data_IF_256007119329
#
_entry.id   IF_256007119329
#
_cell.length_a   1.000
_cell.length_b   1.000
_cell.length_c   1.000
_cell.angle_alpha   90.00
_cell.angle_beta   90.00
_cell.angle_gamma   90.00
#
_symmetry.space_group_name_H-M   'P 1'
#
loop_
_entity.id
_entity.type
_entity.pdbx_description
1 polymer ?
#
# COMPACT_ATOMS: atom_id res chain seq x y z
N UNK A 1 -7.61 56.43 0.46
CA UNK A 1 -7.06 55.28 1.75
C UNK A 1 -7.61 54.11 1.05
N UNK A 2 -6.18 53.61 0.56
CA UNK A 2 -6.23 52.22 0.46
C UNK A 2 -6.39 50.82 1.33
N UNK A 3 -7.71 49.73 1.43
CA UNK A 3 -7.73 49.00 1.54
C UNK A 3 -6.98 47.75 2.02
N UNK A 4 -6.22 47.96 2.81
CA UNK A 4 -5.06 46.76 2.51
C UNK A 4 -6.20 45.19 2.57
N UNK A 5 -5.89 44.50 1.53
CA UNK A 5 -5.68 43.26 1.41
C UNK A 5 -5.37 42.23 2.51
N UNK A 6 -6.10 42.26 4.00
CA UNK A 6 -5.50 41.24 4.63
C UNK A 6 -5.53 39.78 3.84
N UNK A 7 -4.19 39.50 3.55
CA UNK A 7 -3.26 38.45 3.26
C UNK A 7 -3.57 37.33 4.38
N UNK A 8 -4.64 36.64 4.46
CA UNK A 8 -4.94 35.40 5.20
C UNK A 8 -3.86 34.15 4.73
N UNK A 9 -2.97 33.83 5.86
CA UNK A 9 -2.37 32.72 5.83
C UNK A 9 -2.86 31.58 5.71
N UNK A 10 -2.92 30.62 5.07
CA UNK A 10 -3.83 29.84 4.71
C UNK A 10 -3.27 28.34 6.30
N UNK A 11 -4.08 28.21 6.63
CA UNK A 11 -4.10 27.37 7.86
C UNK A 11 -4.24 26.38 7.65
N UNK A 12 -3.69 25.48 6.27
CA UNK A 12 -3.80 24.04 5.68
C UNK A 12 -2.73 24.61 4.90
N UNK A 13 -1.56 23.25 4.90
CA UNK A 13 -0.75 23.20 3.71
C UNK A 13 -0.98 22.49 2.18
N UNK A 14 -2.45 22.45 2.33
CA UNK A 14 -2.52 22.00 1.08
C UNK A 14 -2.62 22.43 -0.56
N UNK A 15 -1.91 21.59 -1.19
CA UNK A 15 -2.00 22.47 -2.58
C UNK A 15 -2.21 21.29 -3.63
N UNK A 16 -2.54 22.01 -4.80
CA UNK A 16 -2.80 21.67 -6.19
C UNK A 16 -4.31 20.59 -6.31
N UNK A 17 -3.72 19.38 -6.61
CA UNK A 17 -5.17 17.76 -6.41
C UNK A 17 -5.15 17.82 -4.77
N UNK A 18 -4.29 17.95 -4.28
CA UNK A 18 -4.55 17.45 -2.63
C UNK A 18 -4.90 18.27 -1.66
N UNK A 19 -6.12 17.35 -0.56
CA UNK A 19 -6.75 18.36 0.38
C UNK A 19 -6.48 17.55 1.45
N UNK A 20 -6.69 18.22 2.67
CA UNK A 20 -7.49 17.77 4.21
C UNK A 20 -8.81 17.74 4.55
N UNK A 21 -9.14 17.10 5.41
CA UNK A 21 -10.56 17.04 6.18
C UNK A 21 -11.25 18.56 6.04
N UNK A 22 -10.13 19.28 6.34
CA UNK A 22 -10.31 20.61 7.04
C UNK A 22 -10.65 21.83 5.48
N UNK A 23 -9.66 21.42 5.01
CA UNK A 23 -10.02 21.81 3.48
C UNK A 23 -10.78 21.26 2.26
N UNK A 24 -11.67 20.49 2.93
CA UNK A 24 -12.89 19.55 1.98
C UNK A 24 -13.72 20.74 0.86
N UNK A 25 -14.20 21.64 1.76
CA UNK A 25 -15.29 22.47 1.79
C UNK A 25 -14.55 23.68 1.01
N UNK A 26 -13.41 23.90 0.71
CA UNK A 26 -12.97 24.99 0.24
C UNK A 26 -13.73 25.23 -1.68
N UNK A 27 -13.62 26.35 -2.02
CA UNK A 27 -13.73 26.70 -3.37
C UNK A 27 -12.87 25.87 -4.08
N UNK A 28 -11.50 25.60 -4.02
CA UNK A 28 -10.18 25.19 -4.62
C UNK A 28 -10.94 23.72 -4.79
N UNK A 29 -10.73 22.73 -4.03
CA UNK A 29 -11.82 21.66 -3.37
C UNK A 29 -13.39 21.17 -4.56
N UNK A 30 -14.00 22.14 -3.97
CA UNK A 30 -15.21 21.90 -5.06
C UNK A 30 -14.92 21.74 -6.37
N UNK A 31 -13.91 22.63 -7.46
CA UNK A 31 -13.87 22.86 -8.19
C UNK A 31 -13.28 21.60 -8.77
N UNK A 32 -12.08 20.55 -7.95
CA UNK A 32 -11.39 19.53 -8.26
C UNK A 32 -12.85 17.98 -7.94
N UNK A 33 -13.75 18.58 -7.55
CA UNK A 33 -15.17 17.23 -7.10
C UNK A 33 -15.95 16.59 -8.56
N UNK A 34 -15.01 17.53 -9.74
CA UNK A 34 -16.27 17.31 -11.15
C UNK A 34 -16.36 16.12 -11.70
N UNK A 35 -15.42 14.79 -11.58
CA UNK A 35 -15.15 14.15 -12.44
C UNK A 35 -15.40 12.77 -11.74
N UNK A 36 -16.76 12.17 -11.94
CA UNK A 36 -17.53 10.67 -11.83
C UNK A 36 -16.42 9.50 -11.57
N UNK A 37 -16.83 9.08 -10.39
CA UNK A 37 -15.67 7.88 -10.26
C UNK A 37 -15.69 6.91 -11.64
N UNK A 38 -14.53 6.81 -12.38
CA UNK A 38 -13.71 6.07 -13.21
C UNK A 38 -14.38 4.91 -13.57
N UNK A 39 -14.40 4.28 -12.20
CA UNK A 39 -15.17 2.58 -11.98
C UNK A 39 -16.35 2.01 -12.03
N UNK A 40 -17.32 3.15 -12.35
CA UNK A 40 -18.61 3.20 -11.95
C UNK A 40 -19.07 2.12 -12.98
N UNK A 41 -18.57 1.92 -13.85
CA UNK A 41 -19.40 0.65 -14.82
C UNK A 41 -18.37 -0.38 -14.73
N UNK A 42 -17.44 -0.33 -13.62
CA UNK A 42 -16.82 -2.13 -13.83
C UNK A 42 -17.55 -3.17 -12.17
N UNK A 43 -16.95 -4.70 -12.73
CA UNK A 43 -17.94 -5.37 -11.97
C UNK A 43 -17.30 -5.60 -11.30
N UNK A 44 -17.91 -5.43 -9.86
CA UNK A 44 -17.30 -5.18 -8.12
C UNK A 44 -17.46 -6.61 -7.65
N UNK A 45 -16.30 -7.11 -7.05
CA UNK A 45 -15.70 -7.96 -6.19
C UNK A 45 -15.35 -7.86 -4.76
N UNK A 46 -15.09 -8.67 -4.17
CA UNK A 46 -14.57 -8.52 -2.92
C UNK A 46 -13.72 -9.95 -2.33
N UNK A 47 -13.06 -9.39 -2.07
CA UNK A 47 -11.96 -10.84 -2.04
C UNK A 47 -12.05 -11.63 -0.65
N UNK A 48 -12.34 -12.65 -0.55
CA UNK A 48 -13.09 -13.69 0.10
C UNK A 48 -11.99 -14.48 0.86
N UNK A 49 -11.45 -14.18 1.89
CA UNK A 49 -9.85 -15.45 2.39
C UNK A 49 -10.45 -16.63 2.47
N UNK A 50 -11.63 -17.32 3.46
CA UNK A 50 -11.57 -18.54 3.46
C UNK A 50 -11.58 -18.99 2.09
N UNK A 51 -12.40 -18.77 1.00
CA UNK A 51 -12.40 -19.20 -0.39
C UNK A 51 -11.26 -19.25 -1.37
N UNK A 52 -10.27 -18.23 -0.88
CA UNK A 52 -9.01 -17.52 -1.18
C UNK A 52 -9.34 -16.79 -2.53
N UNK A 53 -10.50 -16.45 -3.21
CA UNK A 53 -10.55 -16.04 -4.79
C UNK A 53 -11.74 -14.78 -4.21
N UNK A 54 -12.18 -14.00 -5.66
CA UNK A 54 -12.58 -12.81 -5.47
C UNK A 54 -14.09 -13.35 -5.61
N UNK A 55 -15.23 -12.67 -5.11
CA UNK A 55 -16.61 -13.12 -5.11
C UNK A 55 -17.60 -12.23 -5.72
N UNK A 56 -18.10 -11.59 -6.32
CA UNK A 56 -19.20 -11.10 -7.01
C UNK A 56 -19.99 -10.17 -5.90
N UNK A 57 -20.04 -9.31 -5.81
CA UNK A 57 -20.99 -8.88 -5.08
C UNK A 57 -22.10 -7.55 -5.36
N UNK A 58 -23.39 -7.83 -6.16
CA UNK A 58 -24.00 -6.69 -6.85
C UNK A 58 -24.52 -5.56 -5.91
N UNK A 59 -24.49 -5.71 -4.92
CA UNK A 59 -24.99 -4.41 -3.38
C UNK A 59 -23.74 -3.25 -3.44
N UNK A 60 -22.48 -3.34 -4.21
CA UNK A 60 -21.47 -2.70 -4.21
C UNK A 60 -21.17 -2.50 -5.19
N UNK A 61 -20.82 -0.92 -5.07
CA UNK A 61 -20.22 -0.25 -6.78
C UNK A 61 -18.77 0.49 -5.91
N UNK A 62 -18.60 1.16 -6.89
CA UNK A 62 -16.80 2.11 -7.11
C UNK A 62 -17.30 3.08 -5.70
N UNK A 63 -18.18 3.69 -5.44
CA UNK A 63 -18.43 4.91 -4.31
C UNK A 63 -18.28 3.74 -2.70
N UNK A 64 -18.18 2.55 -2.94
CA UNK A 64 -18.44 2.01 -1.47
C UNK A 64 -17.73 2.67 -0.48
N UNK A 65 -18.25 2.70 0.88
CA UNK A 65 -17.43 2.61 2.27
C UNK A 65 -17.26 1.68 2.95
N UNK A 66 -16.36 1.73 3.62
CA UNK A 66 -15.54 0.72 4.69
C UNK A 66 -16.72 -0.38 5.15
N UNK A 67 -17.94 0.14 5.59
CA UNK A 67 -19.19 -0.41 6.67
C UNK A 67 -19.65 -1.37 5.28
N UNK A 68 -19.61 -0.78 4.10
CA UNK A 68 -20.71 -1.88 3.08
C UNK A 68 -19.32 -2.72 2.38
N UNK A 69 -18.23 -2.57 2.43
CA UNK A 69 -16.99 -3.32 2.30
C UNK A 69 -16.92 -4.45 3.22
N UNK A 70 -17.11 -4.08 4.45
CA UNK A 70 -17.12 -4.71 5.58
C UNK A 70 -17.73 -6.21 5.57
N UNK A 71 -19.48 -5.57 5.32
CA UNK A 71 -20.40 -6.30 5.88
C UNK A 71 -20.11 -7.14 4.29
N UNK A 72 -20.17 -6.73 2.94
CA UNK A 72 -19.98 -7.32 1.59
C UNK A 72 -18.76 -8.76 1.81
N UNK A 73 -17.66 -8.13 2.73
CA UNK A 73 -16.71 -9.42 2.88
C UNK A 73 -17.25 -10.26 3.87
N UNK A 74 -18.08 -9.89 4.73
CA UNK A 74 -18.31 -10.84 6.05
C UNK A 74 -19.71 -12.22 5.37
N UNK A 75 -20.08 -11.52 4.60
CA UNK A 75 -21.40 -12.55 3.89
C UNK A 75 -20.60 -13.27 2.51
N UNK A 76 -19.28 -12.74 2.38
CA UNK A 76 -19.26 -13.82 0.94
C UNK A 76 -17.74 -14.57 1.98
N UNK A 77 -17.93 -14.66 3.03
CA UNK A 77 -17.32 -15.32 3.70
C UNK A 77 -17.34 -16.93 4.15
N UNK A 78 -18.69 -16.94 4.08
CA UNK A 78 -19.35 -18.68 3.85
C UNK A 78 -19.66 -18.74 2.10
N UNK A 79 -19.73 -20.24 1.93
CA UNK A 79 -19.73 -20.94 0.72
C UNK A 79 -21.56 -20.39 0.51
N UNK A 80 -22.47 -19.72 -0.65
CA UNK A 80 -23.82 -20.50 -1.41
C UNK A 80 -23.08 -20.62 -2.77
N UNK A 81 -24.17 -21.99 -3.59
CA UNK A 81 -24.33 -22.47 -4.38
C UNK A 81 -24.77 -21.19 -5.18
N UNK A 82 -23.84 -21.28 -6.28
CA UNK A 82 -24.26 -20.06 -7.60
C UNK A 82 -23.68 -18.86 -7.47
N UNK A 83 -22.61 -18.15 -6.74
CA UNK A 83 -21.92 -16.97 -6.67
C UNK A 83 -20.87 -17.33 -7.92
N UNK A 84 -20.80 -16.21 -8.04
CA UNK A 84 -19.70 -15.83 -9.63
C UNK A 84 -18.52 -15.46 -8.32
N UNK A 85 -17.42 -16.31 -9.18
CA UNK A 85 -16.26 -16.09 -8.44
C UNK A 85 -15.08 -15.73 -9.62
N UNK A 86 -13.95 -15.04 -8.91
CA UNK A 86 -12.92 -15.02 -9.89
C UNK A 86 -11.69 -15.60 -9.40
N UNK A 87 -10.69 -16.35 -9.44
CA UNK A 87 -9.69 -16.63 -8.69
C UNK A 87 -8.30 -15.69 -9.28
N UNK A 88 -7.42 -15.00 -8.67
CA UNK A 88 -6.72 -13.80 -8.54
C UNK A 88 -5.12 -14.29 -8.40
N UNK A 89 -4.18 -14.91 -9.46
CA UNK A 89 -3.28 -15.68 -8.95
C UNK A 89 -2.49 -14.37 -8.49
N UNK A 90 -1.19 -15.31 -7.70
CA UNK A 90 -0.36 -14.30 -6.94
C UNK A 90 -0.96 -13.35 -5.84
N UNK A 91 -2.58 -13.42 -5.78
CA UNK A 91 -3.04 -12.46 -4.25
C UNK A 91 -3.54 -13.20 -3.15
N UNK A 92 -2.22 -13.32 -2.27
CA UNK A 92 -2.55 -13.45 -0.73
C UNK A 92 -2.84 -12.52 0.01
N UNK A 93 -4.21 -12.91 0.89
CA UNK A 93 -3.81 -12.23 2.24
C UNK A 93 -3.82 -13.09 3.71
N UNK A 94 -2.86 -12.95 4.50
CA UNK A 94 -2.65 -12.99 6.24
C UNK A 94 -3.83 -12.78 7.06
N UNK A 95 -4.52 -13.06 7.13
CA UNK A 95 -4.76 -12.38 8.78
C UNK A 95 -4.31 -12.39 9.60
N UNK A 96 -3.99 -11.82 10.86
CA UNK A 96 -3.24 -11.99 12.21
C UNK A 96 -1.85 -12.32 12.07
N UNK A 97 -1.26 -11.94 10.98
CA UNK A 97 -0.06 -11.90 10.83
C UNK A 97 0.96 -11.29 11.70
N UNK A 98 0.74 -10.79 12.47
CA UNK A 98 1.41 -10.16 14.04
C UNK A 98 0.60 -10.27 15.39
N UNK A 99 1.24 -11.03 16.37
CA UNK A 99 0.60 -11.01 17.58
C UNK A 99 0.43 -9.37 18.09
N UNK A 100 -0.40 -9.25 18.89
CA UNK A 100 -0.76 -7.94 19.72
C UNK A 100 0.39 -7.01 20.60
N UNK A 101 1.38 -7.98 20.63
CA UNK A 101 2.75 -7.78 21.43
C UNK A 101 3.69 -7.69 20.69
N UNK A 102 3.85 -8.15 19.39
CA UNK A 102 4.79 -7.86 18.27
C UNK A 102 4.55 -6.79 17.39
N UNK A 103 3.16 -6.46 17.11
CA UNK A 103 2.68 -4.73 16.81
C UNK A 103 2.65 -4.18 17.62
N UNK A 104 2.57 -4.31 18.54
CA UNK A 104 3.49 -2.86 19.80
C UNK A 104 4.60 -2.69 19.75
N UNK A 105 5.30 -3.35 19.53
CA UNK A 105 6.98 -3.19 19.22
C UNK A 105 7.13 -2.52 17.68
N UNK A 106 6.47 -3.17 16.51
CA UNK A 106 6.64 -2.51 15.29
C UNK A 106 6.07 -1.07 15.08
N UNK A 107 5.00 -0.96 16.22
CA UNK A 107 4.30 0.24 16.33
C UNK A 107 5.02 1.50 16.92
N UNK A 108 6.42 0.95 17.63
CA UNK A 108 6.66 1.97 18.89
C UNK A 108 7.48 3.59 17.49
N UNK A 109 7.59 4.70 18.42
CA UNK A 109 8.39 5.82 17.94
C UNK A 109 9.59 5.24 17.10
N UNK A 110 10.28 4.90 18.59
CA UNK A 110 11.94 4.08 17.91
C UNK A 110 12.14 3.38 16.57
N UNK A 111 10.98 2.65 16.98
CA UNK A 111 10.89 1.58 15.41
C UNK A 111 10.85 3.18 13.89
N UNK A 112 10.46 4.02 14.48
CA UNK A 112 10.20 4.78 13.05
C UNK A 112 10.99 6.27 13.20
N UNK A 113 12.31 5.79 12.40
CA UNK A 113 13.14 7.26 12.79
C UNK A 113 12.44 8.35 11.65
N UNK A 114 11.81 9.10 12.49
CA UNK A 114 10.73 9.87 11.44
C UNK A 114 11.22 11.30 11.15
N UNK A 115 12.12 10.77 9.87
CA UNK A 115 12.24 11.71 8.81
C UNK A 115 10.92 12.47 8.26
N UNK A 116 10.80 13.26 8.78
CA UNK A 116 9.63 13.88 8.13
C UNK A 116 9.81 14.47 6.29
N UNK A 117 9.43 13.40 5.72
CA UNK A 117 9.43 14.07 3.97
C UNK A 117 7.43 14.26 4.12
N UNK A 118 6.96 15.66 3.79
CA UNK A 118 5.81 15.92 3.39
C UNK A 118 5.72 15.41 2.13
N UNK A 119 5.54 14.07 1.94
CA UNK A 119 5.15 13.18 1.01
C UNK A 119 3.82 13.83 0.72
N UNK A 120 3.30 14.73 -0.27
CA UNK A 120 2.26 15.39 -0.36
C UNK A 120 1.18 14.54 -0.47
N UNK A 121 -0.25 14.51 0.09
CA UNK A 121 -1.45 13.68 -0.28
C UNK A 121 -0.91 12.03 -0.15
N UNK A 122 -0.18 11.20 0.25
CA UNK A 122 0.63 10.26 0.72
C UNK A 122 0.79 10.39 2.17
N UNK A 123 0.32 9.86 3.03
CA UNK A 123 0.69 9.24 4.56
C UNK A 123 2.12 10.10 4.51
N UNK A 124 2.29 10.07 5.84
CA UNK A 124 4.15 10.10 6.17
C UNK A 124 5.04 9.26 5.76
N UNK A 125 5.61 8.95 4.77
CA UNK A 125 6.50 8.23 4.46
C UNK A 125 8.05 8.24 5.22
N UNK A 126 8.58 6.86 5.16
CA UNK A 126 10.07 6.73 5.60
C UNK A 126 10.71 5.27 5.02
N UNK A 127 11.47 5.64 3.86
CA UNK A 127 11.84 4.55 3.28
C UNK A 127 13.34 4.01 3.83
N UNK A 128 13.59 2.84 4.00
CA UNK A 128 14.96 1.99 3.70
C UNK A 128 15.34 1.39 2.36
N UNK A 129 15.78 1.79 1.48
CA UNK A 129 15.93 1.45 0.35
C UNK A 129 16.71 2.49 -0.75
N UNK A 130 17.27 2.41 -1.97
CA UNK A 130 17.67 2.89 -2.83
C UNK A 130 16.73 4.48 -3.26
N UNK A 131 17.39 5.78 -3.05
CA UNK A 131 16.65 6.40 -3.63
C UNK A 131 16.80 6.55 -5.07
N UNK A 132 14.94 6.22 -5.63
CA UNK A 132 14.84 6.30 -6.72
C UNK A 132 14.05 7.73 -7.97
N UNK A 133 15.08 7.66 -9.21
CA UNK A 133 14.02 9.23 -9.64
C UNK A 133 13.61 7.71 -10.76
N UNK A 134 11.83 7.29 -10.65
CA UNK A 134 11.57 6.71 -11.45
C UNK A 134 11.21 7.42 -13.26
N UNK A 135 10.81 8.40 -13.43
CA UNK A 135 10.40 9.47 -14.36
C UNK A 135 12.19 9.14 -15.42
N UNK A 136 13.65 9.05 -14.85
CA UNK A 136 14.67 8.69 -15.12
C UNK A 136 15.06 7.47 -15.31
N UNK A 137 14.97 6.65 -14.46
CA UNK A 137 14.87 5.44 -14.47
C UNK A 137 16.46 4.72 -13.73
N UNK A 138 16.78 6.37 -12.44
CA UNK A 138 17.95 6.44 -11.96
C UNK A 138 18.12 6.00 -10.43
N UNK A 139 19.13 5.16 -10.29
CA UNK A 139 19.34 4.47 -8.73
C UNK A 139 20.45 5.68 -8.21
N UNK A 140 20.07 5.99 -6.51
CA UNK A 140 21.30 6.52 -5.78
C UNK A 140 21.07 5.64 -4.17
N UNK A 141 22.20 5.44 -4.01
CA UNK A 141 22.14 4.12 -2.89
C UNK A 141 22.85 4.96 -1.48
N UNK A 142 23.28 6.20 -1.95
CA UNK A 142 24.11 6.71 -0.79
C UNK A 142 23.33 7.27 0.63
N UNK A 143 22.00 7.00 0.73
CA UNK A 143 21.40 6.99 2.11
C UNK A 143 21.01 5.11 2.39
N UNK A 144 21.35 4.84 1.59
CA UNK A 144 20.48 3.22 1.74
C UNK A 144 21.69 2.59 2.75
N UNK A 145 21.61 2.28 4.11
CA UNK A 145 23.13 1.66 4.87
C UNK A 145 22.37 0.37 5.52
N UNK A 146 21.02 0.15 5.16
CA UNK A 146 20.76 -1.38 6.18
C UNK A 146 18.83 -1.50 5.93
N UNK A 147 18.49 -2.12 6.19
CA UNK A 147 17.25 -2.48 6.98
C UNK A 147 17.00 -2.42 8.14
N UNK A 148 15.89 -2.09 9.01
CA UNK A 148 15.67 -2.13 10.32
C UNK A 148 15.75 -3.58 10.36
N UNK A 149 15.89 -3.69 12.22
CA UNK A 149 16.24 -5.08 12.72
C UNK A 149 14.95 -5.80 12.41
N UNK A 150 13.86 -5.17 12.94
CA UNK A 150 12.31 -5.61 12.96
C UNK A 150 12.17 -6.39 11.22
N UNK A 151 13.08 -5.89 10.16
CA UNK A 151 12.90 -6.30 8.97
C UNK A 151 12.46 -8.56 9.24
N UNK A 152 13.26 -8.73 10.14
CA UNK A 152 13.56 -10.38 10.45
C UNK A 152 12.63 -10.61 10.85
N UNK A 153 11.69 -10.08 11.32
CA UNK A 153 10.41 -10.48 12.49
C UNK A 153 9.29 -10.48 11.60
N UNK A 154 9.56 -10.01 10.40
CA UNK A 154 8.35 -9.75 9.29
C UNK A 154 8.54 -11.43 8.28
N UNK A 155 10.13 -11.14 7.64
CA UNK A 155 10.56 -11.97 6.47
C UNK A 155 10.50 -13.59 7.27
N UNK A 156 11.21 -13.53 8.71
CA UNK A 156 10.90 -15.16 9.16
C UNK A 156 9.30 -15.54 9.33
N UNK A 157 9.06 -14.78 9.45
CA UNK A 157 7.10 -15.04 9.85
C UNK A 157 6.71 -15.48 8.59
N UNK A 158 6.90 -14.78 7.66
CA UNK A 158 6.39 -14.89 5.94
C UNK A 158 6.98 -16.22 5.92
N UNK A 159 8.41 -16.72 5.91
CA UNK A 159 8.68 -18.10 5.44
C UNK A 159 8.33 -19.25 6.00
N UNK A 160 7.48 -19.16 7.18
CA UNK A 160 7.30 -20.16 8.12
C UNK A 160 5.64 -20.30 7.94
N UNK A 161 5.37 -19.36 7.07
CA UNK A 161 3.67 -19.31 6.95
C UNK A 161 3.41 -20.12 5.41
N UNK A 162 4.49 -19.33 4.32
CA UNK A 162 4.66 -20.15 3.13
C UNK A 162 5.84 -20.05 2.68
N UNK A 163 6.65 -20.96 2.79
CA UNK A 163 8.09 -21.21 2.06
C UNK A 163 8.32 -21.11 0.73
N UNK A 164 7.01 -21.39 -0.01
CA UNK A 164 6.86 -21.09 -1.76
C UNK A 164 6.30 -19.94 -1.96
N UNK A 165 4.98 -19.24 -1.54
CA UNK A 165 4.55 -17.98 -1.52
C UNK A 165 5.25 -16.94 -0.59
N UNK A 166 6.10 -17.11 0.11
CA UNK A 166 6.40 -16.13 0.63
C UNK A 166 8.30 -15.93 1.45
N UNK A 167 8.62 -17.12 1.37
CA UNK A 167 9.94 -17.50 1.49
C UNK A 167 11.02 -17.02 0.27
N UNK A 168 12.04 -17.03 1.03
CA UNK A 168 13.38 -16.55 -0.13
C UNK A 168 12.94 -15.20 -0.66
N UNK A 169 12.20 -14.11 0.86
CA UNK A 169 11.85 -12.78 -0.14
C UNK A 169 13.60 -11.94 0.61
N UNK A 170 13.55 -11.15 -0.46
CA UNK A 170 14.89 -10.34 -0.55
C UNK A 170 14.71 -9.21 -0.39
N UNK A 171 14.59 -8.14 0.79
CA UNK A 171 13.88 -7.52 1.04
C UNK A 171 14.83 -6.20 -0.09
N UNK A 172 14.30 -5.69 -1.00
CA UNK A 172 15.39 -4.36 -1.58
C UNK A 172 14.86 -3.08 -1.10
N UNK A 173 13.71 -3.06 -0.90
CA UNK A 173 12.90 -1.81 -0.25
C UNK A 173 11.73 -1.98 0.74
N UNK A 174 11.75 -0.87 1.66
CA UNK A 174 10.84 -1.27 3.20
C UNK A 174 10.46 0.25 3.37
N UNK A 175 9.09 0.73 2.80
CA UNK A 175 8.71 1.70 3.17
C UNK A 175 7.35 1.88 4.68
N UNK A 176 7.81 2.48 5.30
CA UNK A 176 6.34 2.60 6.71
C UNK A 176 5.85 3.80 5.78
N UNK A 177 4.39 3.78 5.61
CA UNK A 177 3.56 4.78 5.08
C UNK A 177 3.05 4.51 6.36
N UNK A 178 2.22 6.19 6.83
CA UNK A 178 1.46 6.59 7.76
C UNK A 178 0.28 6.98 7.73
N UNK A 179 -0.82 7.01 7.07
CA UNK A 179 -2.63 7.41 7.48
C UNK A 179 -3.31 8.25 8.35
N UNK A 180 -3.89 8.90 8.21
CA UNK A 180 -4.67 9.94 8.84
C UNK A 180 -5.99 10.16 8.41
N UNK A 181 -7.09 10.18 8.92
CA UNK A 181 -8.26 10.49 8.12
C UNK A 181 -8.76 12.10 7.97
N UNK A 182 -7.99 12.56 9.44
CA UNK A 182 -7.94 14.01 9.26
C UNK A 182 -7.22 14.30 7.87
N UNK A 183 -5.97 14.40 7.41
CA UNK A 183 -5.36 14.17 6.76
C UNK A 183 -6.03 13.58 4.84
N UNK A 184 -7.02 13.36 5.27
CA UNK A 184 -7.32 12.96 4.16
C UNK A 184 -6.39 11.95 3.43
N UNK A 185 -5.57 11.13 4.25
CA UNK A 185 -4.69 10.02 3.34
C UNK A 185 -4.96 9.30 2.55
N UNK A 186 -4.28 9.02 1.34
CA UNK A 186 -4.70 7.89 0.36
C UNK A 186 -3.58 7.57 -0.85
N UNK A 187 -3.62 6.51 -1.36
CA UNK A 187 -2.65 6.36 -2.52
C UNK A 187 -3.82 6.25 -3.58
N UNK A 188 -3.21 6.82 -4.65
CA UNK A 188 -3.58 7.39 -5.61
C UNK A 188 -3.69 5.46 -6.54
N UNK A 189 -4.59 5.18 -7.23
CA UNK A 189 -4.88 4.17 -7.92
C UNK A 189 -3.64 4.27 -9.28
N UNK A 190 -2.25 2.93 -8.92
CA UNK A 190 -1.14 2.74 -9.84
C UNK A 190 -0.71 1.34 -9.74
N UNK A 191 0.12 1.31 -10.35
CA UNK A 191 0.88 0.17 -10.61
C UNK A 191 2.66 0.82 -10.04
N UNK A 192 3.17 -0.26 -9.35
CA UNK A 192 4.85 -0.02 -8.87
C UNK A 192 5.25 -0.34 -9.91
N UNK A 193 6.35 0.67 -10.28
CA UNK A 193 7.61 0.33 -11.01
C UNK A 193 8.20 -1.10 -11.26
N UNK A 194 8.06 -1.46 -12.40
CA UNK A 194 8.56 -3.11 -12.81
C UNK A 194 9.92 -2.94 -13.00
N UNK A 195 10.33 -2.24 -13.39
CA UNK A 195 12.07 -1.61 -13.83
C UNK A 195 12.97 -2.25 -12.83
N UNK A 196 12.23 -1.91 -11.35
CA UNK A 196 13.62 -1.88 -10.17
C UNK A 196 12.50 -2.72 -9.28
N UNK A 197 11.44 -2.63 -9.19
CA UNK A 197 10.76 -3.86 -8.13
C UNK A 197 10.20 -4.99 -9.26
N UNK A 198 10.51 -6.39 -7.97
CA UNK A 198 10.22 -7.77 -8.59
C UNK A 198 8.97 -8.05 -8.53
N UNK A 199 8.56 -9.23 -8.34
CA UNK A 199 7.19 -9.92 -8.25
C UNK A 199 6.35 -9.41 -7.71
N UNK A 200 6.77 -9.84 -6.23
CA UNK A 200 6.02 -9.96 -4.58
C UNK A 200 6.16 -8.44 -4.16
N UNK A 201 4.86 -7.83 -3.80
CA UNK A 201 4.75 -6.69 -3.22
C UNK A 201 4.25 -7.64 -2.03
N UNK A 202 4.48 -6.72 -0.47
CA UNK A 202 3.99 -6.61 0.78
C UNK A 202 3.36 -5.99 0.89
N UNK A 203 2.55 -5.95 1.76
CA UNK A 203 1.75 -4.60 2.82
C UNK A 203 1.16 -5.02 4.04
N UNK A 204 2.07 -4.85 4.76
CA UNK A 204 1.48 -5.60 6.55
C UNK A 204 1.19 -4.37 7.13
N UNK A 205 -0.31 -4.38 7.33
CA UNK A 205 -1.14 -3.18 7.99
C UNK A 205 -0.66 -3.71 9.71
N UNK A 206 -0.60 -2.81 10.12
CA UNK A 206 -0.01 -2.46 11.58
C UNK A 206 -1.56 -2.58 12.93
N UNK A 207 -1.83 -1.01 12.30
CA UNK A 207 -2.95 -0.66 13.25
C UNK A 207 -4.69 -0.53 13.19
N UNK A 208 -4.85 0.01 12.86
CA UNK A 208 -6.11 0.21 11.83
C UNK A 208 -6.35 -0.56 10.65
N UNK A 209 -7.60 -1.27 10.33
CA UNK A 209 -7.76 -2.01 8.92
C UNK A 209 -8.15 -0.64 7.46
N UNK A 210 -7.81 -1.10 7.12
CA UNK A 210 -8.42 -0.61 5.23
C UNK A 210 -8.75 -1.08 4.85
N UNK A 211 -9.07 -0.67 3.37
CA UNK A 211 -8.91 -1.30 1.95
C UNK A 211 -8.14 -1.45 1.32
N UNK A 212 -7.57 -2.24 0.70
CA UNK A 212 -6.58 -2.51 -0.68
C UNK A 212 -7.75 -2.54 -1.93
N UNK A 213 -7.96 -1.47 -2.73
CA UNK A 213 -8.81 -1.75 -4.18
C UNK A 213 -7.77 -2.14 -4.93
N UNK A 214 -8.01 -3.00 -5.89
CA UNK A 214 -7.42 -3.37 -6.77
C UNK A 214 -8.35 -3.19 -8.39
N UNK A 215 -7.55 -3.20 -9.47
CA UNK A 215 -8.35 -2.44 -10.46
C UNK A 215 -7.55 -3.11 -12.03
N UNK A 216 -9.08 -4.09 -12.37
CA UNK A 216 -8.01 -4.87 -13.84
C UNK A 216 -9.41 -3.50 -14.70
N UNK A 217 -8.19 -2.94 -15.38
CA UNK A 217 -9.55 -1.97 -16.52
C UNK A 217 -9.21 -2.89 -17.66
N UNK A 218 -8.34 -3.69 -18.26
CA UNK A 218 -9.00 -4.55 -19.37
C UNK A 218 -10.22 -5.58 -19.09
N UNK A 219 -10.19 -6.18 -18.20
CA UNK A 219 -11.28 -7.16 -18.08
C UNK A 219 -12.84 -6.46 -17.42
N UNK A 220 -12.44 -4.76 -16.64
CA UNK A 220 -13.40 -3.97 -16.34
C UNK A 220 -13.44 -4.88 -15.18
N UNK A 221 -12.80 -4.84 -14.18
CA UNK A 221 -13.34 -5.93 -12.46
C UNK A 221 -12.53 -4.56 -12.06
N UNK A 222 -13.79 -4.22 -10.72
CA UNK A 222 -13.33 -3.85 -9.64
C UNK A 222 -12.87 -4.97 -8.35
N UNK A 223 -11.78 -4.67 -7.46
CA UNK A 223 -12.19 -5.76 -5.98
C UNK A 223 -11.50 -5.25 -4.85
N UNK A 224 -12.44 -5.61 -3.97
CA UNK A 224 -12.22 -4.55 -2.51
C UNK A 224 -11.17 -5.82 -1.64
N UNK A 225 -10.46 -5.67 -1.62
CA UNK A 225 -9.54 -6.54 -0.48
C UNK A 225 -9.80 -5.58 0.77
N UNK A 226 -9.85 -6.11 1.87
CA UNK A 226 -10.16 -5.64 3.33
C UNK A 226 -8.98 -5.93 4.08
N UNK A 227 -8.41 -5.29 4.32
CA UNK A 227 -7.34 -5.26 5.23
C UNK A 227 -7.01 -5.36 6.59
N UNK A 228 -8.25 -6.16 7.69
CA UNK A 228 -7.53 -5.66 9.11
C UNK A 228 -6.62 -5.27 9.79
N UNK A 229 -6.56 -5.17 11.21
CA UNK A 229 -4.88 -4.94 11.65
C UNK A 229 -4.32 -6.15 11.63
N UNK A 230 -3.13 -5.97 11.62
CA UNK A 230 -1.96 -7.44 11.65
C UNK A 230 -2.31 -8.04 10.61
N UNK A 231 -3.12 -7.47 9.49
CA UNK A 231 -3.00 -8.55 8.07
C UNK A 231 -1.79 -8.35 7.17
N UNK A 232 -1.67 -9.38 6.93
CA UNK A 232 -0.29 -9.08 5.31
C UNK A 232 -1.00 -8.92 3.83
N UNK A 233 -1.14 -8.54 3.05
CA UNK A 233 -1.03 -8.82 2.00
C UNK A 233 -0.08 -8.93 0.82
N UNK A 234 0.13 -9.85 -0.27
CA UNK A 234 1.06 -10.34 -0.90
C UNK A 234 -0.09 -10.08 -2.14
N UNK A 235 0.99 -9.35 -3.20
CA UNK A 235 0.14 -9.10 -4.40
C UNK A 235 1.69 -9.75 -5.44
N UNK A 236 1.65 -10.79 -5.86
CA UNK A 236 2.29 -11.14 -7.00
C UNK A 236 1.76 -11.48 -8.00
N UNK A 237 2.69 -12.47 -9.18
CA UNK A 237 2.04 -12.66 -10.84
C UNK A 237 0.68 -12.04 -11.44
N UNK A 238 -0.24 -12.29 -11.68
CA UNK A 238 -1.08 -10.98 -11.98
C UNK A 238 -1.84 -10.22 -10.79
N UNK A 239 -1.47 -10.53 -10.08
CA UNK A 239 -2.09 -9.20 -9.02
C UNK A 239 -1.00 -8.40 -8.91
N UNK A 240 0.08 -8.45 -9.18
CA UNK A 240 1.21 -7.57 -9.56
C UNK A 240 1.36 -7.03 -10.66
N UNK A 241 0.91 -7.90 -11.65
CA UNK A 241 1.30 -7.67 -13.30
C UNK A 241 -0.10 -6.80 -14.12
N UNK A 242 -0.96 -6.78 -13.41
CA UNK A 242 -2.12 -7.03 -14.32
C UNK A 242 -3.17 -5.28 -13.90
N UNK A 243 -2.91 -5.74 -12.15
CA UNK A 243 -3.82 -4.98 -11.07
C UNK A 243 -3.01 -3.71 -11.05
N UNK A 244 -3.90 -2.81 -10.84
CA UNK A 244 -3.58 -1.77 -10.21
C UNK A 244 -4.31 -1.53 -8.90
N UNK A 245 -3.83 -0.47 -8.22
CA UNK A 245 -3.49 -0.57 -6.91
C UNK A 245 -3.96 0.54 -6.02
N UNK A 246 -5.18 0.60 -4.66
CA UNK A 246 -4.98 1.95 -4.11
C UNK A 246 -5.32 2.11 -2.65
N UNK A 247 -5.21 2.91 -2.09
CA UNK A 247 -6.07 3.13 -1.03
C UNK A 247 -6.79 4.47 -0.82
N UNK A 248 -7.91 4.73 -0.81
CA UNK A 248 -9.03 5.06 -0.86
C UNK A 248 -9.17 6.14 0.47
N UNK A 249 -9.18 7.27 0.44
CA UNK A 249 -9.05 8.34 1.92
C UNK A 249 -10.22 8.27 2.56
N UNK A 250 -11.27 7.31 1.86
CA UNK A 250 -12.68 7.11 2.35
C UNK A 250 -12.68 5.84 3.11
N UNK A 251 -11.74 5.08 3.11
CA UNK A 251 -11.48 3.68 3.79
C UNK A 251 -10.54 3.79 4.79
N UNK A 252 -10.15 4.94 5.27
CA UNK A 252 -9.26 5.40 6.19
C UNK A 252 -10.04 5.83 7.44
N UNK A 253 -10.04 5.13 8.83
CA UNK A 253 -10.78 5.41 9.75
C UNK A 253 -9.72 5.74 11.00
N UNK A 254 -9.11 6.86 11.37
CA UNK A 254 -8.08 7.06 12.64
C UNK A 254 -6.90 6.40 11.30
N UNK A 255 -6.00 6.58 12.50
CA UNK A 255 -4.22 6.02 12.49
C UNK A 255 -4.44 5.16 12.09
N UNK A 256 -3.80 4.79 10.59
CA UNK A 256 -3.28 3.31 9.90
C UNK A 256 -1.73 3.82 9.62
N UNK A 257 -1.27 2.31 9.66
CA UNK A 257 0.04 2.18 10.00
C UNK A 257 0.40 0.70 8.87
N UNK A 258 1.09 1.11 7.57
CA UNK A 258 1.14 0.09 6.27
C UNK A 258 2.97 -0.04 6.76
N UNK A 259 3.29 -1.61 6.79
CA UNK A 259 4.49 -1.46 5.88
C UNK A 259 4.85 -1.78 4.69
N UNK A 260 5.34 -1.29 3.43
CA UNK A 260 5.61 -1.69 1.94
C UNK A 260 6.78 -2.93 1.71
N UNK A 261 7.02 -3.78 1.49
CA UNK A 261 8.37 -4.25 1.15
C UNK A 261 8.31 -4.27 -0.49
N UNK A 262 9.34 -4.67 -0.95
CA UNK A 262 9.70 -4.59 -2.26
C UNK A 262 10.87 -5.24 -2.70
N UNK A 263 11.16 -6.32 -3.11
CA UNK A 263 11.90 -7.03 -3.74
C UNK A 263 12.50 -6.46 -5.00
N UNK A 264 13.97 -7.52 -5.29
CA UNK A 264 14.48 -6.66 -6.73
C UNK A 264 14.13 -6.83 -7.74
N UNK A 265 13.64 -6.24 -8.89
CA UNK A 265 12.92 -6.65 -10.25
C UNK A 265 14.42 -8.12 -11.21
N UNK A 266 14.23 -8.32 -11.87
CA UNK A 266 15.23 -9.72 -12.33
C UNK A 266 16.59 -9.10 -13.02
N UNK A 267 16.30 -7.36 -13.57
CA UNK A 267 17.45 -6.78 -13.95
C UNK A 267 18.39 -6.41 -12.63
N UNK A 268 18.12 -6.34 -11.40
CA UNK A 268 18.54 -6.19 -10.19
C UNK A 268 19.54 -7.60 -9.67
N UNK A 269 19.05 -8.59 -10.27
CA UNK A 269 19.45 -10.00 -9.56
C UNK A 269 20.40 -10.31 -10.13
N UNK A 270 21.24 -11.52 -9.39
CA UNK A 270 22.13 -12.06 -10.29
C UNK A 270 22.02 -12.71 -11.40
N UNK A 271 23.15 -12.45 -12.80
CA UNK A 271 22.88 -12.35 -14.21
C UNK A 271 21.89 -11.27 -14.84
N UNK A 272 21.47 -10.48 -13.80
CA UNK A 272 20.73 -9.65 -14.52
C UNK A 272 21.22 -7.83 -15.15
N UNK A 273 21.32 -7.01 -15.87
CA UNK A 273 22.01 -6.51 -16.38
C UNK A 273 22.62 -5.16 -15.93
N UNK A 274 21.47 -4.85 -14.43
CA UNK A 274 22.01 -3.61 -13.38
C UNK A 274 22.26 -4.24 -12.18
N UNK A 275 22.75 -5.28 -12.18
CA UNK A 275 23.60 -6.56 -11.16
C UNK A 275 24.77 -5.92 -10.35
N UNK A 276 25.65 -6.22 -11.44
CA UNK A 276 26.78 -5.67 -10.99
C UNK A 276 27.54 -4.23 -10.73
N UNK A 277 26.51 -3.44 -11.08
CA UNK A 277 26.26 -1.63 -10.91
C UNK A 277 25.74 -1.40 -10.00
N UNK A 278 24.54 -2.10 -9.48
CA UNK A 278 23.68 -1.35 -8.31
C UNK A 278 23.09 -3.24 -7.53
N UNK A 279 22.69 -3.77 -7.90
CA UNK A 279 21.82 -5.04 -7.19
C UNK A 279 22.59 -5.88 -6.77
N UNK A 280 23.62 -6.21 -6.75
CA UNK A 280 24.51 -6.59 -5.61
C UNK A 280 24.73 -6.14 -4.52
N UNK A 281 25.19 -4.90 -4.54
CA UNK A 281 25.15 -3.93 -3.14
C UNK A 281 24.26 -3.69 -2.46
N UNK A 282 22.58 -3.33 -3.48
CA UNK A 282 21.56 -3.33 -3.03
C UNK A 282 21.19 -4.64 -2.35
N UNK A 283 21.41 -5.85 -2.66
CA UNK A 283 21.10 -7.01 -1.49
C UNK A 283 21.77 -7.48 -0.64
N UNK A 284 22.94 -6.87 -0.62
CA UNK A 284 24.22 -6.51 0.37
C UNK A 284 23.34 -5.92 1.45
N UNK A 285 23.19 -4.28 1.50
CA UNK A 285 22.49 -3.76 1.96
C UNK A 285 21.28 -4.08 2.66
N UNK A 286 20.44 -4.53 1.86
CA UNK A 286 19.02 -5.29 2.34
C UNK A 286 18.88 -6.38 3.14
N UNK A 287 20.29 -7.04 3.15
CA UNK A 287 20.98 -7.91 4.67
C UNK A 287 21.68 -7.27 5.28
N UNK A 288 21.70 -6.13 5.63
CA UNK A 288 21.86 -5.38 7.09
C UNK A 288 20.70 -5.12 7.68
N UNK A 289 21.08 -5.14 8.51
CA UNK A 289 20.10 -5.07 10.34
C UNK A 289 20.85 -3.68 10.44
N UNK A 290 19.94 -2.79 11.16
CA UNK A 290 20.02 -1.70 11.74
C UNK A 290 19.39 -1.78 13.06
N UNK A 291 19.86 -1.72 14.15
CA UNK A 291 19.25 -1.70 15.53
C UNK A 291 18.26 -0.43 15.90
N UNK A 292 16.65 -0.82 15.86
CA UNK A 292 15.65 0.18 16.28
C UNK A 292 15.78 0.74 17.53
N UNK A 293 16.88 1.61 17.81
CA UNK A 293 17.00 2.54 19.24
C UNK A 293 15.65 3.04 19.78
#
# INVERSE_FOLDING_TARGET
>A
MASEASTVQPSCGCKGIRFCSSCIHTERVKKLRTEECPYSTFTTFVFSRSRGCAVRFNGLGSSANLEEISEATSQVANVKEGDETIAINGLLLVEDFLSAKKRRNLSKPSTRRIGFCPSQGEGSRFDYGPQVNFKHKKVKMTRFVGMPDYADLVLNKMSHISSTKLGSYQPFELCNLEYDDDRMSAIEMHQDDMWIWGNRLISLNLINGSVMTLVNETEKRLLYVLMTRRSLLCMADDARYQWKHGVYAKHIRGRRIALTMREPAPAFQEGGELYEKFGKELIRLGNVRLPCR
#
